data_IF_329729898610
#
_entry.id   IF_329729898610
#
_cell.length_a   1.000
_cell.length_b   1.000
_cell.length_c   1.000
_cell.angle_alpha   90.00
_cell.angle_beta   90.00
_cell.angle_gamma   90.00
#
_symmetry.space_group_name_H-M   'P 1'
#
loop_
_entity.id
_entity.type
_entity.pdbx_description
1 polymer ?
#
# COMPACT_ATOMS: atom_id res chain seq x y z
N UNK A 1 -5.13 -18.24 15.60
CA UNK A 1 -5.13 -16.89 14.76
C UNK A 1 -5.62 -15.97 15.85
N UNK A 2 -5.01 -14.80 15.23
CA UNK A 2 -5.29 -12.94 16.17
C UNK A 2 -4.98 -13.01 15.22
N UNK A 3 -5.13 -10.93 15.31
CA UNK A 3 -3.98 -10.24 14.58
C UNK A 3 -2.53 -9.62 15.09
N UNK A 4 -2.42 -10.21 16.22
CA UNK A 4 -1.51 -9.82 16.95
C UNK A 4 -0.14 -11.02 17.54
N UNK A 5 -0.75 -12.18 16.54
CA UNK A 5 0.08 -13.49 16.90
C UNK A 5 1.37 -13.21 16.93
N UNK A 6 2.05 -11.96 15.94
CA UNK A 6 3.06 -12.14 15.51
C UNK A 6 4.32 -11.17 16.68
N UNK A 7 2.77 -10.64 17.97
CA UNK A 7 3.36 -9.79 19.23
C UNK A 7 3.66 -10.88 20.08
N UNK A 8 2.22 -11.73 20.07
CA UNK A 8 2.22 -12.31 21.29
C UNK A 8 3.42 -13.82 21.69
N UNK A 9 3.73 -14.11 20.25
CA UNK A 9 5.02 -15.16 20.60
C UNK A 9 6.44 -14.56 21.18
N UNK A 10 6.62 -13.38 21.18
CA UNK A 10 7.27 -12.84 21.67
C UNK A 10 7.53 -13.12 23.42
N UNK A 11 6.50 -13.55 24.16
CA UNK A 11 6.68 -13.68 25.94
C UNK A 11 6.24 -15.28 26.01
N UNK A 12 7.36 -15.59 25.53
CA UNK A 12 7.64 -16.42 26.66
C UNK A 12 7.05 -18.04 26.46
N UNK A 13 6.64 -18.33 25.65
CA UNK A 13 5.94 -19.85 25.16
C UNK A 13 6.88 -20.60 24.25
N UNK A 14 7.12 -21.82 24.37
CA UNK A 14 7.72 -22.78 23.89
C UNK A 14 7.29 -22.32 22.22
N UNK A 15 7.36 -22.48 21.29
CA UNK A 15 7.01 -21.86 19.71
C UNK A 15 7.26 -23.82 18.85
N UNK A 16 6.19 -24.42 18.97
CA UNK A 16 6.26 -25.51 17.92
C UNK A 16 6.78 -25.34 16.41
N UNK A 17 8.25 -25.10 16.49
CA UNK A 17 9.02 -25.23 15.38
C UNK A 17 9.29 -26.40 13.91
N UNK A 18 8.47 -26.18 12.95
CA UNK A 18 8.29 -27.18 11.98
C UNK A 18 7.06 -27.54 12.10
N UNK A 19 5.89 -27.46 13.40
CA UNK A 19 4.47 -27.95 12.89
C UNK A 19 3.69 -26.93 13.12
N UNK A 20 4.02 -26.05 12.58
CA UNK A 20 3.16 -25.13 12.18
C UNK A 20 3.55 -23.95 10.78
N UNK A 21 1.89 -23.69 9.39
CA UNK A 21 2.09 -23.58 8.71
C UNK A 21 2.15 -22.02 8.98
N UNK A 22 2.58 -20.76 8.48
CA UNK A 22 2.22 -19.05 8.72
C UNK A 22 1.26 -19.08 7.36
N UNK A 23 0.15 -18.13 7.62
CA UNK A 23 -0.95 -17.96 6.57
C UNK A 23 -0.93 -15.94 7.13
N UNK A 24 -0.28 -15.50 6.33
CA UNK A 24 -0.65 -13.89 6.70
C UNK A 24 -2.20 -13.78 6.30
N UNK A 25 -3.14 -12.67 6.98
CA UNK A 25 -4.39 -12.01 6.58
C UNK A 25 -3.95 -10.65 6.31
N UNK A 26 -4.22 -10.03 5.21
CA UNK A 26 -4.01 -8.80 4.31
C UNK A 26 -5.49 -8.44 4.52
N UNK A 27 -5.85 -7.25 4.47
CA UNK A 27 -6.65 -6.14 4.20
C UNK A 27 -7.14 -7.10 2.97
N UNK A 28 -9.00 -7.28 2.53
CA UNK A 28 -10.16 -7.51 1.50
C UNK A 28 -9.08 -6.65 -0.01
N UNK A 29 -8.50 -7.03 -0.76
CA UNK A 29 -8.05 -6.45 -1.90
C UNK A 29 -9.19 -5.97 -2.74
N UNK A 30 -9.18 -5.10 -3.53
CA UNK A 30 -10.25 -4.51 -4.66
C UNK A 30 -10.72 -5.51 -5.54
N UNK A 31 -9.38 -6.44 -6.03
CA UNK A 31 -10.23 -7.85 -6.42
C UNK A 31 -10.96 -8.49 -5.99
N UNK A 32 -11.05 -8.43 -4.42
CA UNK A 32 -12.16 -9.61 -3.70
C UNK A 32 -13.07 -8.57 -3.34
N UNK A 33 -12.93 -7.39 -3.12
CA UNK A 33 -14.01 -6.78 -3.09
C UNK A 33 -15.15 -7.03 -4.43
N UNK A 34 -14.51 -6.32 -5.63
CA UNK A 34 -15.12 -6.49 -6.74
C UNK A 34 -15.43 -7.97 -7.20
N UNK A 35 -15.19 -9.04 -6.89
CA UNK A 35 -15.54 -10.14 -7.19
C UNK A 35 -17.03 -10.37 -6.14
N UNK A 36 -17.44 -9.64 -5.20
CA UNK A 36 -18.68 -9.51 -4.65
C UNK A 36 -19.49 -8.49 -4.68
N UNK A 37 -18.93 -6.86 -5.17
CA UNK A 37 -19.85 -6.06 -5.63
C UNK A 37 -20.16 -6.07 -7.34
N UNK A 38 -19.43 -6.73 -8.08
CA UNK A 38 -19.68 -7.16 -9.39
C UNK A 38 -19.09 -8.25 -9.72
N UNK A 39 -18.80 -9.53 -9.73
CA UNK A 39 -19.04 -11.05 -10.59
C UNK A 39 -18.24 -10.70 -11.58
N UNK A 40 -19.43 -9.80 -12.61
CA UNK A 40 -19.42 -9.93 -14.27
C UNK A 40 -17.76 -9.18 -14.52
N UNK A 41 -17.85 -7.99 -14.13
CA UNK A 41 -16.24 -7.20 -14.35
C UNK A 41 -15.03 -7.93 -13.81
N UNK A 42 -15.44 -8.20 -12.28
CA UNK A 42 -14.86 -9.54 -11.74
C UNK A 42 -14.25 -10.55 -12.81
N UNK A 43 -15.28 -11.25 -13.25
CA UNK A 43 -14.81 -12.24 -14.16
C UNK A 43 -13.81 -11.77 -15.55
N UNK A 44 -14.51 -10.60 -16.29
CA UNK A 44 -13.94 -9.85 -17.33
C UNK A 44 -12.70 -9.33 -17.05
N UNK A 45 -12.28 -8.89 -15.89
CA UNK A 45 -10.52 -8.85 -15.27
C UNK A 45 -9.89 -10.28 -15.36
N UNK A 46 -10.59 -11.30 -14.66
CA UNK A 46 -9.67 -12.36 -14.86
C UNK A 46 -9.41 -13.08 -16.32
N UNK A 47 -10.69 -12.51 -17.38
CA UNK A 47 -10.32 -13.43 -18.30
C UNK A 47 -9.46 -12.52 -18.98
N UNK A 48 -8.87 -11.31 -18.47
CA UNK A 48 -7.62 -10.67 -19.78
C UNK A 48 -6.73 -11.64 -19.72
N UNK A 49 -5.98 -11.88 -20.97
CA UNK A 49 -5.07 -12.51 -21.49
C UNK A 49 -3.70 -11.92 -22.17
N UNK A 50 -4.31 -10.41 -22.79
CA UNK A 50 -2.90 -9.49 -23.01
C UNK A 50 -3.16 -7.99 -22.44
N UNK A 51 -2.13 -7.68 -22.51
CA UNK A 51 -2.03 -5.91 -22.28
C UNK A 51 -2.41 -4.93 -23.70
N UNK A 52 -3.92 -5.06 -23.24
CA UNK A 52 -4.62 -4.15 -24.26
C UNK A 52 -5.48 -3.36 -23.65
N UNK A 53 -6.10 -2.08 -24.38
CA UNK A 53 -6.84 -0.88 -24.13
C UNK A 53 -8.41 -2.03 -23.57
N UNK A 54 -8.95 -1.24 -22.58
CA UNK A 54 -9.86 -1.94 -21.78
C UNK A 54 -11.10 -1.18 -22.61
N UNK A 55 -12.49 -1.45 -23.15
CA UNK A 55 -13.87 -0.29 -23.07
C UNK A 55 -13.69 0.68 -22.71
N UNK A 56 -14.23 1.44 -23.21
CA UNK A 56 -14.24 2.86 -22.04
C UNK A 56 -15.24 2.53 -21.03
N UNK A 57 -16.81 1.63 -20.92
CA UNK A 57 -17.60 1.08 -20.21
C UNK A 57 -16.90 0.76 -18.99
N UNK A 58 -16.24 -0.34 -19.27
CA UNK A 58 -15.31 -1.25 -18.22
C UNK A 58 -14.43 -0.51 -17.80
N UNK A 59 -14.02 0.51 -18.09
CA UNK A 59 -12.82 1.50 -17.19
C UNK A 59 -13.75 2.64 -16.55
N UNK A 60 -14.55 3.07 -16.65
CA UNK A 60 -15.94 3.88 -15.89
C UNK A 60 -16.35 3.05 -15.06
N UNK A 61 -17.07 2.13 -14.98
CA UNK A 61 -17.38 1.52 -14.05
C UNK A 61 -16.12 0.91 -13.09
N UNK A 62 -15.10 0.37 -13.40
CA UNK A 62 -14.06 -0.03 -12.78
C UNK A 62 -13.53 1.04 -11.77
N UNK A 63 -13.35 1.90 -12.56
CA UNK A 63 -13.13 3.62 -11.68
C UNK A 63 -13.86 4.13 -10.35
N UNK A 64 -15.42 4.02 -10.95
CA UNK A 64 -16.38 4.29 -9.99
C UNK A 64 -16.16 3.13 -8.75
N UNK A 65 -16.41 1.95 -8.80
CA UNK A 65 -16.02 0.81 -8.02
C UNK A 65 -14.47 1.09 -6.96
N UNK A 66 -13.12 1.64 -7.72
CA UNK A 66 -12.08 2.00 -7.13
C UNK A 66 -12.39 2.73 -6.09
N UNK A 67 -12.93 4.04 -7.19
CA UNK A 67 -12.87 5.32 -5.63
C UNK A 67 -13.49 4.78 -4.87
N UNK A 68 -15.02 4.32 -4.45
CA UNK A 68 -15.60 3.50 -3.57
C UNK A 68 -14.62 2.79 -2.44
N UNK A 69 -14.01 2.00 -3.34
CA UNK A 69 -12.90 0.86 -2.42
C UNK A 69 -11.66 2.03 -1.24
N UNK A 70 -11.28 2.90 -2.64
CA UNK A 70 -10.48 3.73 -1.65
C UNK A 70 -11.05 4.64 -0.36
N UNK A 71 -12.57 4.26 -0.79
CA UNK A 71 -12.81 5.23 0.63
C UNK A 71 -12.67 4.50 1.56
N UNK A 72 -13.78 2.69 1.53
CA UNK A 72 -14.40 1.90 2.43
C UNK A 72 -12.91 1.30 2.91
N UNK A 73 -11.93 1.20 2.05
CA UNK A 73 -10.55 0.24 2.42
C UNK A 73 -11.16 -1.47 2.29
N UNK A 74 -10.33 -2.70 2.66
CA UNK A 74 -9.99 -3.63 2.84
C UNK A 74 -10.49 -4.43 4.09
N UNK A 75 -11.21 -3.62 5.08
CA UNK A 75 -11.80 -4.22 6.35
C UNK A 75 -12.97 -4.88 6.17
N UNK A 76 -13.38 -6.20 6.37
CA UNK A 76 -14.25 -7.16 6.14
C UNK A 76 -15.82 -6.30 7.16
N UNK A 77 -15.81 -5.75 7.93
CA UNK A 77 -16.75 -5.83 9.06
C UNK A 77 -17.41 -4.33 8.13
N UNK A 78 -16.17 -3.12 7.43
CA UNK A 78 -16.47 -1.98 6.54
C UNK A 78 -17.13 -2.35 5.35
N UNK A 79 -16.39 -3.70 4.37
CA UNK A 79 -17.05 -3.81 3.07
C UNK A 79 -18.00 -4.37 3.74
N UNK A 80 -18.56 -5.43 4.53
CA UNK A 80 -20.08 -5.73 4.73
C UNK A 80 -21.20 -4.55 4.61
N UNK A 81 -20.82 -3.51 5.97
CA UNK A 81 -21.67 -2.61 5.91
C UNK A 81 -22.05 -1.53 4.74
N UNK A 82 -20.92 -1.53 3.81
CA UNK A 82 -20.92 -0.89 2.55
C UNK A 82 -22.04 -1.91 1.42
N UNK A 83 -21.67 -3.12 1.49
CA UNK A 83 -22.33 -3.86 0.25
C UNK A 83 -24.01 -4.33 1.06
N UNK A 84 -23.70 -4.06 2.04
CA UNK A 84 -25.53 -4.42 2.73
C UNK A 84 -26.17 -2.62 2.85
N UNK A 85 -26.04 -1.64 2.21
CA UNK A 85 -26.48 -0.30 2.16
C UNK A 85 -26.65 0.17 3.33
N UNK A 86 -25.62 -0.10 4.08
CA UNK A 86 -26.10 0.63 5.81
C UNK A 86 -25.72 2.14 5.39
N UNK A 87 -25.03 2.92 4.48
CA UNK A 87 -24.69 3.63 4.30
C UNK A 87 -23.85 4.64 4.94
N UNK A 88 -23.28 5.58 4.29
CA UNK A 88 -21.86 6.45 4.84
C UNK A 88 -21.34 6.38 6.02
N UNK A 89 -22.57 6.99 6.71
CA UNK A 89 -22.12 7.39 7.94
C UNK A 89 -21.89 6.25 8.64
N UNK A 90 -22.69 4.44 8.66
CA UNK A 90 -22.28 3.12 9.13
C UNK A 90 -20.71 2.75 8.98
N UNK A 91 -20.50 2.99 7.54
CA UNK A 91 -19.07 2.78 7.22
C UNK A 91 -18.02 3.76 8.08
N UNK A 92 -18.48 4.75 8.22
CA UNK A 92 -17.21 5.58 8.60
C UNK A 92 -17.44 5.28 10.38
N UNK A 93 -18.43 4.61 10.89
CA UNK A 93 -18.29 4.24 12.34
C UNK A 93 -17.28 3.22 12.45
N UNK A 94 -17.58 2.15 11.17
CA UNK A 94 -16.96 1.09 11.78
C UNK A 94 -15.48 0.88 11.53
N UNK A 95 -15.12 2.40 10.68
CA UNK A 95 -13.59 2.62 10.48
C UNK A 95 -13.24 3.06 11.64
N UNK A 96 -13.84 4.21 12.16
CA UNK A 96 -13.53 4.71 13.32
C UNK A 96 -13.49 3.63 15.11
N UNK A 97 -14.14 2.96 15.01
CA UNK A 97 -14.74 1.71 15.79
C UNK A 97 -13.09 0.64 15.40
N UNK A 98 -12.16 0.70 14.41
CA UNK A 98 -11.52 -0.02 14.31
C UNK A 98 -10.36 0.11 14.99
N UNK A 99 -10.49 1.74 14.03
CA UNK A 99 -8.82 2.69 14.59
C UNK A 99 -9.28 2.56 16.40
N UNK A 100 -9.99 2.87 16.86
CA UNK A 100 -10.09 3.05 18.10
C UNK A 100 -9.71 1.47 19.20
N UNK A 101 -9.89 0.91 18.47
CA UNK A 101 -9.80 -0.81 18.92
C UNK A 101 -8.37 -0.81 18.98
N UNK A 102 -7.68 -0.46 17.91
CA UNK A 102 -6.36 -0.49 17.49
C UNK A 102 -5.53 -0.15 18.92
N UNK A 103 -6.33 1.50 19.14
CA UNK A 103 -5.59 2.05 19.82
C UNK A 103 -5.74 1.49 21.51
N UNK A 104 -6.81 1.01 21.92
CA UNK A 104 -6.65 0.30 22.53
C UNK A 104 -5.77 -1.23 22.71
N UNK A 105 -5.92 -2.26 21.65
CA UNK A 105 -4.49 -3.05 21.56
C UNK A 105 -3.46 -2.41 22.12
N UNK A 106 -3.02 -1.54 21.60
CA UNK A 106 -1.59 -0.99 21.66
C UNK A 106 -1.65 -0.84 23.54
N UNK A 107 -2.66 -0.43 24.34
CA UNK A 107 -2.82 -0.04 25.33
C UNK A 107 -2.70 -1.90 26.13
N UNK A 108 -3.26 -2.61 26.00
CA UNK A 108 -2.93 -4.15 26.25
C UNK A 108 -2.10 -5.00 25.90
N UNK A 109 -1.61 -4.78 25.19
CA UNK A 109 -0.49 -5.47 24.59
C UNK A 109 1.35 -5.05 24.47
N UNK A 110 1.05 -3.70 23.85
CA UNK A 110 2.51 -3.28 24.30
C UNK A 110 3.28 -3.24 25.68
N UNK A 111 4.60 -3.09 26.02
CA UNK A 111 5.07 -2.51 26.93
C UNK A 111 4.87 -0.72 27.28
N UNK A 112 4.45 -0.33 28.67
CA UNK A 112 4.06 0.57 28.96
C UNK A 112 4.81 1.85 28.57
N UNK A 113 6.32 1.56 28.51
CA UNK A 113 7.03 2.66 28.15
C UNK A 113 6.86 2.69 26.37
N UNK A 114 6.26 1.92 25.65
CA UNK A 114 6.42 1.84 24.29
C UNK A 114 5.11 2.53 23.69
N UNK A 115 3.60 2.21 24.36
CA UNK A 115 2.47 2.40 24.33
C UNK A 115 2.91 4.22 23.74
N UNK A 116 2.79 4.97 24.62
CA UNK A 116 3.33 6.35 24.22
C UNK A 116 3.97 6.87 22.93
N UNK A 117 4.41 6.06 22.34
CA UNK A 117 5.42 6.03 21.05
C UNK A 117 5.05 5.29 20.16
N UNK A 118 4.14 4.13 20.23
CA UNK A 118 3.41 3.55 19.58
C UNK A 118 2.23 4.94 18.42
N UNK A 119 1.77 5.30 19.74
CA UNK A 119 0.76 6.27 19.61
C UNK A 119 1.29 7.38 18.53
N UNK A 120 2.11 8.26 18.94
CA UNK A 120 2.38 9.31 18.27
C UNK A 120 3.03 8.90 16.70
N UNK A 121 3.66 7.49 16.53
CA UNK A 121 4.16 6.81 15.15
C UNK A 121 2.52 7.06 14.57
N UNK A 122 1.56 5.92 14.89
CA UNK A 122 0.18 5.93 14.52
C UNK A 122 -0.09 7.20 14.02
N UNK A 123 -0.18 8.21 14.93
CA UNK A 123 -1.15 9.89 14.35
C UNK A 123 -0.20 10.50 13.42
N UNK A 124 1.01 10.14 13.17
CA UNK A 124 2.30 11.07 12.78
C UNK A 124 2.11 10.51 11.37
N UNK A 125 1.32 9.10 10.77
CA UNK A 125 1.57 8.46 9.76
C UNK A 125 0.61 9.43 8.33
N UNK A 126 -0.34 10.00 8.55
CA UNK A 126 -1.08 10.87 7.33
C UNK A 126 0.01 12.16 6.92
N UNK A 127 0.86 12.44 8.45
CA UNK A 127 1.13 13.78 7.70
C UNK A 127 3.03 13.62 7.13
N UNK A 128 3.39 12.19 6.99
CA UNK A 128 4.70 11.57 7.00
C UNK A 128 4.39 11.08 5.66
N UNK A 129 3.28 10.59 4.97
CA UNK A 129 2.58 10.31 3.95
C UNK A 129 2.31 11.62 2.87
N UNK A 130 2.48 12.87 3.64
CA UNK A 130 1.90 14.26 3.01
C UNK A 130 2.80 14.72 2.43
N UNK A 131 4.00 14.63 3.09
CA UNK A 131 5.47 15.20 2.52
C UNK A 131 6.02 14.49 0.80
N UNK A 132 6.92 15.54 0.37
CA UNK A 132 6.88 14.98 -1.40
C UNK A 132 7.59 13.96 -1.18
N UNK A 133 8.41 13.51 -0.63
CA UNK A 133 9.81 12.11 -0.64
C UNK A 133 8.65 11.16 0.53
N UNK A 134 7.85 11.60 0.97
CA UNK A 134 7.17 10.66 2.07
C UNK A 134 8.15 9.80 2.74
N UNK A 135 9.69 10.01 2.67
CA UNK A 135 10.71 9.28 3.89
C UNK A 135 10.33 9.25 5.09
N UNK A 136 10.16 8.36 6.09
CA UNK A 136 9.85 8.75 7.44
C UNK A 136 10.72 9.43 8.00
N UNK A 137 10.15 10.47 8.70
CA UNK A 137 11.10 11.60 9.84
C UNK A 137 10.67 11.17 10.76
N UNK A 138 11.45 11.17 12.27
CA UNK A 138 10.96 11.48 13.58
C UNK A 138 10.55 12.49 14.06
N UNK A 139 11.48 13.00 13.67
CA UNK A 139 11.34 14.61 14.45
C UNK A 139 9.41 15.45 14.16
N UNK A 140 9.24 14.51 13.28
CA UNK A 140 7.86 14.35 12.77
C UNK A 140 6.87 13.73 13.89
N UNK A 141 7.17 13.06 13.94
CA UNK A 141 6.26 11.75 15.28
C UNK A 141 6.63 12.71 16.19
N UNK A 142 7.37 13.57 16.71
CA UNK A 142 7.40 14.39 17.88
C UNK A 142 8.85 15.43 17.68
N UNK A 143 8.69 16.38 18.29
CA UNK A 143 10.21 17.46 18.38
C UNK A 143 11.16 16.67 19.25
N UNK A 144 12.59 16.71 19.06
CA UNK A 144 13.28 16.05 19.07
C UNK A 144 13.62 14.24 19.74
N UNK A 145 12.56 13.87 18.76
CA UNK A 145 12.40 12.06 18.62
C UNK A 145 13.51 12.03 17.52
N UNK A 146 14.33 10.67 17.82
CA UNK A 146 15.44 10.33 17.54
C UNK A 146 14.93 8.55 17.31
N UNK A 147 15.51 7.86 16.38
CA UNK A 147 15.53 6.32 15.70
C UNK A 147 15.32 5.72 17.18
N UNK A 148 16.48 5.78 17.42
CA UNK A 148 16.29 4.54 19.24
C UNK A 148 16.00 4.93 20.30
N UNK A 149 14.93 5.87 19.82
CA UNK A 149 13.68 6.00 20.65
C UNK A 149 12.33 5.50 20.36
N UNK A 150 12.09 4.98 19.27
CA UNK A 150 11.35 4.42 18.59
C UNK A 150 11.25 3.72 17.87
N UNK A 151 12.28 2.85 17.23
CA UNK A 151 12.74 1.76 16.67
C UNK A 151 11.64 0.98 16.78
N UNK A 152 11.76 0.62 18.61
CA UNK A 152 11.04 -1.17 18.97
C UNK A 152 9.18 -0.92 18.39
N UNK A 153 8.95 0.76 18.44
CA UNK A 153 7.37 1.18 18.71
C UNK A 153 7.05 0.73 17.02
N UNK A 154 8.04 0.98 16.29
CA UNK A 154 7.43 0.77 15.01
C UNK A 154 7.97 -0.47 14.67
N UNK A 155 8.53 -1.39 15.33
CA UNK A 155 8.53 -3.28 14.98
C UNK A 155 7.65 -3.46 15.61
N UNK A 156 6.87 -3.03 16.75
CA UNK A 156 5.70 -3.65 16.72
C UNK A 156 4.28 -3.21 16.11
N UNK A 157 4.34 -2.30 15.19
CA UNK A 157 3.45 -1.82 14.74
C UNK A 157 3.54 -3.04 13.29
N UNK A 158 4.62 -2.84 12.94
CA UNK A 158 5.19 -3.58 11.78
C UNK A 158 4.28 -5.37 12.09
N UNK A 159 4.96 -5.80 13.22
CA UNK A 159 4.47 -7.10 13.30
C UNK A 159 3.16 -7.25 14.01
N UNK A 160 2.39 -6.05 14.26
CA UNK A 160 1.07 -6.53 14.19
C UNK A 160 0.50 -6.24 13.15
N UNK A 161 1.15 -5.97 11.89
CA UNK A 161 0.37 -5.93 10.79
C UNK A 161 0.00 -4.65 10.26
N UNK A 162 0.09 -3.94 10.81
CA UNK A 162 -0.81 -2.54 11.07
C UNK A 162 -0.40 -1.29 9.74
N UNK A 163 1.54 -1.51 9.76
CA UNK A 163 2.01 -0.93 8.84
C UNK A 163 3.22 -1.89 7.83
N UNK A 164 3.36 -1.18 6.96
CA UNK A 164 4.36 -1.56 6.07
C UNK A 164 5.58 -0.52 6.04
N UNK A 165 6.72 -1.19 6.52
CA UNK A 165 7.87 -0.31 5.88
C UNK A 165 8.30 -0.29 4.94
N UNK A 166 8.78 0.45 3.85
CA UNK A 166 9.25 0.08 2.45
C UNK A 166 10.95 0.77 2.93
N UNK A 167 11.95 0.10 2.91
CA UNK A 167 13.09 0.37 2.67
C UNK A 167 13.57 0.98 1.31
N UNK A 168 14.74 1.88 1.58
CA UNK A 168 15.41 2.66 0.51
C UNK A 168 15.93 1.26 -0.46
N UNK A 169 16.44 0.69 -1.78
CA UNK A 169 17.50 0.08 -1.62
C UNK A 169 18.58 0.33 -2.43
N UNK A 170 20.02 0.68 -1.76
CA UNK A 170 21.19 1.20 -2.82
C UNK A 170 21.40 0.85 -3.80
N UNK A 171 21.33 -0.50 -4.31
CA UNK A 171 21.02 -0.97 -5.61
C UNK A 171 20.15 -1.83 -5.60
N UNK A 172 19.73 -1.71 -6.94
CA UNK A 172 18.09 -2.91 -6.83
C UNK A 172 18.70 -4.02 -7.72
N UNK A 173 19.24 -4.96 -7.11
CA UNK A 173 19.83 -6.01 -7.44
C UNK A 173 19.13 -7.28 -6.63
N UNK A 174 19.22 -8.52 -6.96
CA UNK A 174 19.10 -9.78 -6.17
C UNK A 174 19.74 -10.10 -5.19
N UNK A 175 19.49 -10.70 -4.24
CA UNK A 175 18.70 -10.61 -3.49
C UNK A 175 17.95 -9.51 -3.21
N UNK A 176 16.88 -8.82 -3.43
CA UNK A 176 16.66 -7.31 -3.45
C UNK A 176 16.57 -6.57 -1.96
N UNK A 177 16.57 -7.79 -0.77
CA UNK A 177 16.68 -7.67 0.73
C UNK A 177 18.22 -7.17 1.29
N UNK A 178 19.06 -7.76 0.57
CA UNK A 178 20.35 -7.87 0.99
C UNK A 178 21.20 -6.17 0.97
N UNK A 179 20.38 -5.52 -0.09
CA UNK A 179 20.81 -3.87 -0.24
C UNK A 179 19.81 -3.16 0.27
N UNK A 180 18.86 -3.30 1.18
CA UNK A 180 18.16 -2.49 1.94
C UNK A 180 18.90 -1.34 3.02
N UNK A 181 18.85 -0.25 2.78
CA UNK A 181 19.21 0.86 3.31
C UNK A 181 18.12 0.83 5.05
N UNK A 182 18.67 0.64 5.75
CA UNK A 182 17.65 0.79 6.96
C UNK A 182 17.84 2.15 7.69
N UNK A 183 18.19 2.83 7.46
CA UNK A 183 18.20 4.60 7.61
C UNK A 183 17.36 4.80 7.14
N UNK A 184 16.71 4.86 6.04
CA UNK A 184 16.19 5.23 4.89
C UNK A 184 14.52 4.18 4.64
N UNK A 185 13.46 4.78 4.88
CA UNK A 185 12.39 3.95 4.74
C UNK A 185 11.28 4.96 5.08
N UNK A 186 9.95 4.91 3.69
CA UNK A 186 8.83 4.97 4.06
C UNK A 186 7.61 3.92 5.04
N UNK A 187 6.60 4.88 5.53
CA UNK A 187 5.52 4.14 6.75
C UNK A 187 3.90 4.45 5.58
N UNK A 188 3.93 3.17 5.35
CA UNK A 188 2.14 2.89 4.79
C UNK A 188 1.26 2.26 5.68
N UNK A 189 -0.12 2.74 5.68
CA UNK A 189 -0.74 2.15 6.45
C UNK A 189 -1.42 0.66 5.93
N UNK A 190 -1.48 -0.51 6.58
CA UNK A 190 -1.78 -1.46 5.94
C UNK A 190 -3.51 -1.51 5.13
N UNK A 191 -4.05 -0.76 5.26
CA UNK A 191 -5.37 -0.57 4.67
C UNK A 191 -5.84 0.66 4.37
N UNK A 192 -6.04 1.36 2.99
CA UNK A 192 -6.03 2.89 2.67
C UNK A 192 -7.46 3.40 3.33
N UNK A 193 -8.32 2.37 3.15
CA UNK A 193 -9.83 3.24 3.97
C UNK A 193 -9.18 3.32 5.27
N UNK A 194 -8.81 2.81 6.27
CA UNK A 194 -8.34 3.20 7.67
C UNK A 194 -7.41 4.38 7.35
N UNK A 195 -6.30 4.64 6.24
CA UNK A 195 -5.31 5.39 5.94
C UNK A 195 -6.30 6.98 5.97
N UNK A 196 -7.73 6.82 4.95
CA UNK A 196 -8.15 8.32 4.73
C UNK A 196 -9.27 8.78 6.06
N UNK A 197 -9.87 7.41 6.75
CA UNK A 197 -10.59 7.81 8.03
C UNK A 197 -9.15 8.53 8.97
N UNK A 198 -8.52 7.88 9.54
CA UNK A 198 -6.72 8.45 10.39
C UNK A 198 -6.59 10.28 9.77
N UNK A 199 -6.45 10.06 8.30
CA UNK A 199 -6.24 11.58 7.75
C UNK A 199 -7.32 12.27 8.03
N UNK A 200 -8.22 12.13 8.71
CA UNK A 200 -9.50 12.82 7.92
C UNK A 200 -10.49 13.30 6.69
N UNK A 201 -9.81 12.83 6.06
CA UNK A 201 -9.99 13.10 4.38
C UNK A 201 -11.62 12.61 4.17
N UNK A 202 -12.23 13.75 3.85
CA UNK A 202 -13.84 13.14 3.64
C UNK A 202 -13.77 12.28 2.41
N UNK A 203 -15.21 11.22 2.21
CA UNK A 203 -15.15 10.53 1.40
C UNK A 203 -15.77 11.30 0.06
N UNK A 204 -16.29 12.43 -0.08
CA UNK A 204 -16.73 13.68 -1.06
C UNK A 204 -15.22 14.04 -1.88
N UNK A 205 -14.08 14.16 -0.68
CA UNK A 205 -12.47 14.99 -1.76
C UNK A 205 -12.54 13.75 -2.85
N UNK A 206 -12.80 12.55 -2.51
CA UNK A 206 -12.07 11.53 -3.55
C UNK A 206 -13.07 11.32 -4.60
N UNK A 207 -14.20 11.51 -4.38
CA UNK A 207 -15.24 11.45 -5.50
C UNK A 207 -15.57 12.30 -5.91
N UNK A 208 -15.12 13.72 -5.77
CA UNK A 208 -15.09 14.91 -6.43
C UNK A 208 -14.46 15.32 -7.23
N UNK A 209 -12.91 14.82 -6.74
CA UNK A 209 -11.79 14.73 -6.92
C UNK A 209 -11.79 16.49 -6.86
N UNK A 210 -11.50 17.16 -5.78
CA UNK A 210 -11.47 18.66 -5.19
C UNK A 210 -10.08 18.58 -5.44
N UNK A 211 -9.45 20.33 -5.62
CA UNK A 211 -8.13 20.45 -5.95
C UNK A 211 -7.39 20.77 -4.32
N UNK A 212 -8.42 20.58 -3.39
CA UNK A 212 -7.78 20.42 -1.96
C UNK A 212 -7.05 19.00 -1.47
N UNK A 213 -7.81 18.14 -2.31
CA UNK A 213 -7.43 16.77 -1.91
C UNK A 213 -5.85 16.52 -2.69
N UNK A 214 -5.08 17.43 -4.14
CA UNK A 214 -4.34 16.95 -5.19
C UNK A 214 -3.06 16.34 -4.61
N UNK A 215 -2.61 16.54 -3.54
CA UNK A 215 -1.18 16.77 -2.95
C UNK A 215 -1.57 15.11 -1.88
N UNK A 216 -2.53 15.41 -1.65
CA UNK A 216 -2.58 13.77 -0.79
C UNK A 216 -2.92 12.48 -1.78
N UNK A 217 -3.67 12.94 -2.37
CA UNK A 217 -3.76 11.98 -3.63
C UNK A 217 -3.00 11.02 -4.25
N UNK A 218 -1.78 11.70 -4.11
CA UNK A 218 -0.81 10.90 -4.37
C UNK A 218 -0.31 9.58 -3.16
N UNK A 219 0.05 10.49 -2.18
CA UNK A 219 0.14 9.36 -0.93
C UNK A 219 -0.94 7.80 -0.85
N UNK A 220 -2.20 8.71 -0.92
CA UNK A 220 -3.62 7.63 -1.04
C UNK A 220 -3.46 6.45 -2.25
N UNK A 221 -2.73 6.99 -3.25
CA UNK A 221 -2.42 6.19 -4.45
C UNK A 221 -1.67 4.99 -4.17
N UNK A 222 -0.51 6.03 -3.45
CA UNK A 222 0.51 4.71 -3.32
C UNK A 222 0.44 3.98 -2.44
N UNK A 223 -0.32 4.19 -0.92
CA UNK A 223 -0.73 3.10 -0.37
C UNK A 223 -1.56 2.21 -0.85
N UNK A 224 -2.07 2.77 -1.67
CA UNK A 224 -3.21 1.61 -2.30
C UNK A 224 -2.62 0.36 -3.11
N UNK A 225 -1.93 1.46 -4.09
CA UNK A 225 -0.97 0.39 -5.05
C UNK A 225 0.26 -0.78 -3.92
N UNK A 226 0.60 0.25 -2.53
CA UNK A 226 1.89 -1.04 -1.94
C UNK A 226 1.08 -2.38 -1.15
N UNK A 227 -0.66 -1.74 -0.82
CA UNK A 227 -1.84 -2.64 -0.04
C UNK A 227 -1.90 -3.54 -1.48
N UNK A 228 -1.72 -3.33 -2.43
CA UNK A 228 -2.41 -4.53 -3.77
C UNK A 228 -1.10 -5.25 -4.29
N UNK A 229 0.21 -4.90 -3.60
CA UNK A 229 1.40 -5.56 -4.19
C UNK A 229 1.72 -6.68 -2.88
N UNK A 230 1.40 -5.99 -2.18
CA UNK A 230 1.86 -7.11 -0.52
C UNK A 230 1.78 -8.39 -0.62
N UNK A 231 0.67 -8.98 -0.67
CA UNK A 231 -0.03 -9.87 -1.07
C UNK A 231 0.18 -10.89 -2.57
N UNK A 232 0.78 -9.79 -3.13
CA UNK A 232 1.21 -10.66 -4.79
C UNK A 232 2.91 -11.03 -4.94
N UNK A 233 3.34 -10.56 -3.76
CA UNK A 233 4.62 -10.85 -3.68
C UNK A 233 5.16 -11.62 -2.26
N UNK A 234 6.50 -12.14 -2.36
CA UNK A 234 6.58 -13.00 -1.18
C UNK A 234 8.12 -11.76 -0.39
N UNK A 235 8.37 -10.68 -0.93
CA UNK A 235 9.37 -9.96 -0.58
C UNK A 235 8.41 -8.61 -0.99
N UNK A 236 8.05 -8.02 0.31
CA UNK A 236 7.44 -6.64 0.29
C UNK A 236 8.25 -5.51 -0.78
N UNK A 237 7.61 -4.71 -1.13
CA UNK A 237 8.64 -4.02 -2.38
C UNK A 237 9.34 -3.07 -1.43
N UNK A 238 10.58 -2.24 -2.16
CA UNK A 238 11.55 -1.11 -1.66
C UNK A 238 11.06 -0.37 -2.91
N UNK A 239 11.27 1.08 -2.44
CA UNK A 239 11.60 2.09 -3.27
C UNK A 239 13.51 2.17 -3.68
N UNK A 240 13.58 3.12 -4.51
CA UNK A 240 14.55 3.79 -4.94
C UNK A 240 15.09 5.04 -5.40
N UNK A 241 16.11 5.36 -4.96
CA UNK A 241 16.76 6.89 -5.07
C UNK A 241 18.00 7.30 -5.81
N UNK A 242 18.22 7.95 -6.91
CA UNK A 242 19.46 8.84 -7.50
C UNK A 242 20.07 9.21 -6.55
N UNK A 243 21.46 9.33 -6.83
CA UNK A 243 22.31 10.37 -6.46
C UNK A 243 21.58 11.85 -6.62
N UNK A 244 21.46 11.70 -8.08
CA UNK A 244 20.41 13.33 -8.89
C UNK A 244 18.83 13.40 -8.37
N UNK A 245 18.67 12.91 -7.19
CA UNK A 245 17.31 12.89 -6.46
C UNK A 245 16.02 12.82 -7.52
N UNK A 246 16.25 11.67 -8.43
CA UNK A 246 15.36 11.07 -9.07
C UNK A 246 14.89 9.88 -8.48
N UNK A 247 13.21 9.39 -7.77
CA UNK A 247 13.00 8.54 -6.68
C UNK A 247 12.00 7.32 -7.98
N UNK A 248 12.28 6.30 -7.31
CA UNK A 248 11.21 5.32 -7.96
C UNK A 248 10.47 5.02 -6.68
N UNK A 249 8.69 5.19 -7.06
CA UNK A 249 8.03 4.92 -6.11
C UNK A 249 8.09 3.33 -4.94
N UNK A 250 8.19 2.45 -6.08
CA UNK A 250 7.90 1.11 -5.36
C UNK A 250 9.76 0.11 -6.42
N UNK A 251 9.96 -0.88 -5.95
CA UNK A 251 10.82 -2.10 -6.91
C UNK A 251 10.70 -3.23 -6.51
N UNK A 252 10.26 -3.85 -7.59
CA UNK A 252 9.44 -5.04 -7.27
C UNK A 252 10.57 -6.09 -7.19
N UNK A 253 10.75 -7.35 -6.56
CA UNK A 253 11.43 -8.70 -7.28
C UNK A 253 10.29 -9.68 -7.73
N UNK A 254 10.20 -10.03 -8.73
CA UNK A 254 9.55 -11.03 -9.22
C UNK A 254 10.08 -11.70 -9.76
N UNK A 255 10.81 -13.10 -9.12
CA UNK A 255 11.22 -14.11 -9.70
C UNK A 255 13.06 -13.44 -9.84
N UNK A 256 13.18 -13.61 -10.93
CA UNK A 256 14.55 -13.40 -11.16
C UNK A 256 14.73 -11.66 -11.70
N UNK A 257 13.67 -11.63 -11.95
CA UNK A 257 13.72 -9.26 -12.32
C UNK A 257 13.20 -8.56 -11.39
N UNK A 258 13.99 -7.34 -11.27
CA UNK A 258 13.64 -6.52 -10.69
C UNK A 258 13.07 -5.51 -11.54
N UNK A 259 11.68 -4.91 -11.26
CA UNK A 259 10.70 -4.35 -11.74
C UNK A 259 10.78 -2.71 -11.38
N UNK A 260 10.96 -1.50 -11.95
CA UNK A 260 10.62 -0.02 -11.10
C UNK A 260 9.03 0.02 -11.60
N UNK A 261 8.27 0.36 -10.06
CA UNK A 261 7.16 1.18 -10.49
C UNK A 261 6.91 2.74 -10.05
N UNK A 262 6.27 3.26 -10.93
CA UNK A 262 6.24 4.77 -10.62
C UNK A 262 4.65 5.00 -10.45
N UNK A 263 3.89 5.00 -9.28
CA UNK A 263 2.30 5.67 -9.17
C UNK A 263 2.16 7.24 -9.50
N UNK A 264 1.08 7.51 -9.76
CA UNK A 264 0.32 8.92 -10.56
C UNK A 264 -0.47 8.65 -10.33
N UNK A 265 -1.40 9.32 -9.35
CA UNK A 265 -2.42 9.31 -9.13
C UNK A 265 -3.50 10.34 -10.10
N UNK A 266 -3.04 10.35 -11.34
CA UNK A 266 -3.71 11.80 -11.90
C UNK A 266 -3.19 11.03 -13.71
N UNK A 267 -3.92 11.36 -14.55
CA UNK A 267 -3.83 10.99 -16.24
C UNK A 267 -2.56 11.98 -17.09
N UNK A 268 -2.07 13.34 -16.26
CA UNK A 268 -0.93 13.96 -16.87
C UNK A 268 -0.11 12.91 -16.53
N UNK A 269 1.26 12.42 -17.13
CA UNK A 269 1.79 11.58 -17.36
C UNK A 269 3.27 12.43 -17.09
N UNK A 270 3.97 13.17 -15.88
CA UNK A 270 5.11 13.45 -16.01
C UNK A 270 6.08 12.75 -14.85
N UNK A 271 7.11 12.47 -15.31
CA UNK A 271 8.18 12.06 -14.74
C UNK A 271 9.33 11.21 -14.85
N UNK A 272 10.60 11.89 -14.82
CA UNK A 272 12.45 11.44 -15.72
C UNK A 272 12.74 10.06 -14.70
N UNK A 273 11.94 9.46 -13.79
CA UNK A 273 12.94 8.94 -12.32
C UNK A 273 12.54 7.27 -13.02
N UNK A 274 11.80 6.96 -13.85
CA UNK A 274 11.50 5.62 -14.38
C UNK A 274 12.73 5.41 -15.60
N UNK A 275 12.89 7.01 -16.07
CA UNK A 275 14.22 7.31 -17.43
C UNK A 275 15.12 7.14 -16.85
N UNK A 276 15.53 7.32 -15.80
CA UNK A 276 16.95 7.76 -15.01
C UNK A 276 17.51 6.24 -14.61
N UNK A 277 16.17 5.47 -14.13
CA UNK A 277 16.02 3.91 -13.80
C UNK A 277 16.91 3.14 -14.74
N UNK A 278 16.06 3.47 -15.74
CA UNK A 278 15.90 2.90 -16.80
C UNK A 278 17.06 2.47 -17.78
N UNK A 279 17.92 3.96 -17.81
CA UNK A 279 19.29 4.72 -18.15
C UNK A 279 20.56 3.56 -17.86
N UNK A 280 20.23 3.45 -16.25
CA UNK A 280 21.27 2.54 -15.07
C UNK A 280 21.36 1.21 -15.27
N UNK A 281 19.97 0.37 -15.06
CA UNK A 281 19.51 -0.68 -15.00
C UNK A 281 19.35 -1.65 -15.57
N UNK A 282 18.55 -1.13 -16.76
CA UNK A 282 18.03 -1.85 -18.21
C UNK A 282 16.69 -2.81 -17.35
N UNK A 283 15.84 -2.61 -16.93
CA UNK A 283 14.96 -3.70 -16.42
C UNK A 283 14.21 -4.40 -18.00
N UNK A 284 13.97 -5.57 -17.65
CA UNK A 284 13.02 -6.09 -18.54
C UNK A 284 11.49 -5.30 -19.17
N UNK A 285 10.81 -5.06 -17.91
CA UNK A 285 9.89 -3.81 -18.04
C UNK A 285 9.79 -3.00 -16.92
N UNK A 286 9.29 -1.48 -17.21
CA UNK A 286 8.47 -1.00 -16.08
C UNK A 286 6.95 -0.45 -15.91
N UNK A 287 6.62 -0.86 -14.77
CA UNK A 287 5.13 -0.40 -14.95
C UNK A 287 4.99 1.02 -14.07
N UNK A 288 3.92 1.80 -14.30
CA UNK A 288 3.79 3.03 -14.37
C UNK A 288 1.57 2.59 -14.13
N UNK A 289 1.70 2.96 -12.65
CA UNK A 289 0.07 2.88 -12.29
C UNK A 289 -0.65 4.97 -12.11
N UNK A 290 -1.49 4.61 -12.92
CA UNK A 290 -2.28 5.81 -13.03
C UNK A 290 -3.62 5.92 -12.97
N UNK A 291 -4.53 7.01 -13.94
CA UNK A 291 -5.46 6.92 -14.14
C UNK A 291 -6.10 6.68 -16.19
N UNK A 292 -5.37 6.69 -16.45
CA UNK A 292 -4.95 5.86 -18.40
C UNK A 292 -5.36 4.46 -18.02
N UNK A 293 -5.55 3.87 -19.14
CA UNK A 293 -5.99 2.58 -19.85
C UNK A 293 -4.90 1.66 -19.92
N UNK A 294 -5.65 0.47 -19.36
CA UNK A 294 -4.24 -0.71 -20.09
C UNK A 294 -3.48 -0.44 -21.54
N UNK A 295 -2.26 -0.31 -20.98
CA UNK A 295 -1.17 0.05 -22.49
C UNK A 295 -0.12 -0.56 -22.21
N UNK A 296 0.95 -0.77 -23.28
CA UNK A 296 2.65 -1.31 -23.11
C UNK A 296 2.71 -0.31 -24.32
N UNK A 297 3.67 0.12 -23.83
CA UNK A 297 4.46 1.18 -24.53
C UNK A 297 6.04 0.69 -24.69
N UNK A 298 6.36 -0.02 -25.91
CA UNK A 298 8.39 -0.78 -25.50
C UNK A 298 7.80 -1.70 -24.36
N UNK A 299 9.07 -1.18 -23.25
CA UNK A 299 9.18 -1.91 -21.89
C UNK A 299 8.19 -1.01 -20.81
N UNK A 300 7.69 0.25 -21.20
CA UNK A 300 6.92 0.49 -20.07
C UNK A 300 5.44 0.25 -20.30
N UNK A 301 4.93 -0.44 -18.77
CA UNK A 301 3.09 -0.62 -18.84
C UNK A 301 2.73 0.12 -17.79
N UNK A 302 1.84 0.55 -18.60
CA UNK A 302 0.87 1.37 -17.81
C UNK A 302 -0.20 0.60 -17.34
N UNK A 303 -0.77 0.58 -15.85
CA UNK A 303 -1.40 -0.03 -15.74
C UNK A 303 -2.66 0.38 -14.44
N UNK A 304 -3.83 0.99 -15.40
CA UNK A 304 -4.65 0.84 -14.86
C UNK A 304 -4.93 0.90 -12.95
N UNK A 305 -5.06 2.40 -12.12
CA UNK A 305 -5.04 1.79 -10.58
C UNK A 305 -5.71 0.87 -9.88
N UNK A 306 -6.89 0.71 -10.79
CA UNK A 306 -7.55 -0.39 -10.54
C UNK A 306 -7.50 -1.70 -10.98
N UNK A 307 -6.22 -1.90 -11.35
CA UNK A 307 -5.77 -3.20 -11.79
C UNK A 307 -4.29 -3.50 -10.84
N UNK A 308 -4.56 -2.63 -10.02
CA UNK A 308 -2.79 -3.20 -8.81
C UNK A 308 -2.73 -4.82 -8.87
N UNK A 309 -4.09 -5.20 -8.01
CA UNK A 309 -4.13 -6.33 -7.86
C UNK A 309 -4.40 -7.62 -8.67
N UNK A 310 -4.04 -7.04 -10.23
CA UNK A 310 -3.75 -8.15 -11.05
C UNK A 310 -2.08 -8.04 -11.59
N UNK A 311 -1.25 -6.97 -10.82
CA UNK A 311 -0.15 -6.97 -11.74
C UNK A 311 1.15 -8.16 -11.83
N UNK A 312 1.08 -9.29 -11.38
CA UNK A 312 1.81 -10.66 -11.17
C UNK A 312 1.28 -10.76 -12.80
N UNK A 313 -0.15 -10.89 -13.07
CA UNK A 313 -0.77 -11.64 -13.81
C UNK A 313 -0.80 -10.54 -15.20
N UNK A 314 -0.38 -9.57 -15.08
CA UNK A 314 0.13 -8.81 -16.46
C UNK A 314 1.47 -8.64 -16.66
N UNK A 315 2.01 -8.88 -15.86
CA UNK A 315 3.66 -8.95 -15.82
C UNK A 315 3.56 -9.93 -16.58
N UNK A 316 3.50 -11.18 -16.03
CA UNK A 316 3.37 -12.12 -16.79
C UNK A 316 3.19 -12.87 -18.97
N UNK A 317 2.65 -11.05 -18.83
CA UNK A 317 1.65 -11.23 -20.32
C UNK A 317 3.36 -11.05 -21.37
N UNK A 318 4.07 -10.52 -20.41
CA UNK A 318 5.64 -10.32 -21.26
C UNK A 318 6.25 -11.37 -21.03
N UNK A 319 6.45 -12.34 -20.54
CA UNK A 319 7.08 -13.28 -20.88
C UNK A 319 6.94 -14.36 -21.77
#
# INVERSE_FOLDING_TARGET
AGSLLGVALTKGESFPVGKVDFLDLYPLTFKEFLKTANEKLYNYVEELSEISALPQFITDRLSELYQQYLVIGGMPAVINSFLENKGMEKVKKEQQAILNAYILDFSKHAENKDIPRIIHIWNSIPSQLAKENRKFVYKMVKPGARARDYEDALLWLESAGLIYRVFCTSKPFLPLKAYDDLSAFKVYLSDVGLLRELSGLPPEAIFLGNETYTEFKGAVAENYVLQSLAPQYDILPRYWTSIGKAEVDFIIQSDSDIIPVEVKAQTRLGGKSLSVYDATYHPVCKLRYSLNNLKQDGTLINIPLYLADWTKKIVSFIS
#
